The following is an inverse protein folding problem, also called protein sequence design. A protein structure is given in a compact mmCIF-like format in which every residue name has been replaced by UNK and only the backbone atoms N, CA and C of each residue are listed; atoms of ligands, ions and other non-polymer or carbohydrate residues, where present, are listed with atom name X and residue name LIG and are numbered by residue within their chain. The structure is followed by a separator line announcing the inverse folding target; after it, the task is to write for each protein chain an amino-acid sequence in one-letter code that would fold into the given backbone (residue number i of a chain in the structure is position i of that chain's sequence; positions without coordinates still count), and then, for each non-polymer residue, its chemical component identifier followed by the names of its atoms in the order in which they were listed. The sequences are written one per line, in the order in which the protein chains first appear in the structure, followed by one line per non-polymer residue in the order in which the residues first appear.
data_IF_392098525925
#
_entry.id   IF_392098525925
#
_cell.length_a   1.000
_cell.length_b   1.000
_cell.length_c   1.000
_cell.angle_alpha   90.00
_cell.angle_beta   90.00
_cell.angle_gamma   90.00
#
_symmetry.space_group_name_H-M   'P 1'
#
loop_
_entity.id
_entity.type
_entity.pdbx_description
1 polymer ?
#
# COMPACT_ATOMS: atom_id res chain seq x y z
N UNK A 1 -24.59 3.97 -60.92
CA UNK A 1 -25.02 3.57 -59.37
C UNK A 1 -23.66 3.89 -58.69
N UNK A 2 -23.07 5.22 -58.03
CA UNK A 2 -21.78 4.89 -57.38
C UNK A 2 -22.28 5.08 -55.74
N UNK A 3 -21.99 4.26 -54.90
CA UNK A 3 -22.34 4.29 -53.92
C UNK A 3 -21.56 4.48 -52.60
N UNK A 4 -21.46 5.89 -51.98
CA UNK A 4 -20.26 6.02 -51.13
C UNK A 4 -20.54 5.55 -50.13
N UNK A 5 -19.75 4.80 -49.29
CA UNK A 5 -19.16 4.38 -47.45
C UNK A 5 -18.47 5.05 -47.39
N UNK A 6 -19.32 6.17 -46.33
CA UNK A 6 -18.61 6.90 -45.25
C UNK A 6 -18.32 5.99 -44.22
N UNK A 7 -17.54 5.97 -43.93
CA UNK A 7 -16.55 5.20 -42.55
C UNK A 7 -16.43 6.58 -41.03
N UNK A 8 -17.33 6.42 -40.54
CA UNK A 8 -17.34 7.58 -39.30
C UNK A 8 -16.87 6.72 -38.29
N UNK A 9 -15.35 6.84 -38.22
CA UNK A 9 -14.48 6.45 -37.16
C UNK A 9 -14.99 7.28 -36.02
N UNK A 10 -15.71 7.01 -35.28
CA UNK A 10 -15.52 7.46 -33.82
C UNK A 10 -14.35 7.20 -33.23
N UNK A 11 -13.64 8.38 -33.26
CA UNK A 11 -12.36 8.20 -32.00
C UNK A 11 -12.60 8.76 -30.86
N UNK A 12 -13.05 7.57 -30.05
CA UNK A 12 -13.55 7.38 -28.52
C UNK A 12 -11.73 7.99 -28.20
N UNK A 13 -11.62 9.11 -27.58
CA UNK A 13 -10.53 9.58 -27.04
C UNK A 13 -11.43 9.25 -25.33
N UNK A 14 -10.87 8.25 -25.83
CA UNK A 14 -10.59 8.21 -23.64
C UNK A 14 -9.83 8.52 -23.53
N UNK A 15 -10.45 9.83 -22.30
CA UNK A 15 -10.06 10.60 -21.55
C UNK A 15 -9.04 9.69 -20.72
N UNK A 16 -7.60 9.35 -20.88
CA UNK A 16 -7.18 8.79 -19.47
C UNK A 16 -7.02 10.05 -18.59
N UNK A 17 -8.05 10.12 -17.85
CA UNK A 17 -7.42 11.22 -16.45
C UNK A 17 -6.62 10.67 -16.19
N UNK A 18 -5.71 10.82 -15.55
CA UNK A 18 -4.79 10.20 -14.66
C UNK A 18 -5.22 10.41 -13.66
N UNK A 19 -5.58 9.41 -13.20
CA UNK A 19 -5.73 9.43 -11.76
C UNK A 19 -5.00 9.50 -10.51
N UNK A 20 -3.59 9.29 -10.68
CA UNK A 20 -2.67 9.57 -9.94
C UNK A 20 -1.56 10.55 -10.05
N UNK A 21 -1.69 10.88 -8.93
CA UNK A 21 -0.41 11.71 -8.07
C UNK A 21 -0.97 13.41 -7.95
N UNK A 22 -2.39 13.52 -7.54
CA UNK A 22 -2.28 15.20 -7.01
C UNK A 22 -1.40 15.04 -5.62
N UNK A 23 -0.42 15.32 -5.44
CA UNK A 23 -0.37 15.78 -3.96
C UNK A 23 -1.15 15.74 -2.82
N UNK A 24 -0.95 14.51 -2.34
CA UNK A 24 -1.49 14.49 -0.95
C UNK A 24 -1.22 15.21 0.44
N UNK A 25 -2.44 16.20 0.71
CA UNK A 25 -2.09 16.96 1.98
C UNK A 25 -1.33 16.32 2.99
N UNK A 26 -0.68 17.15 3.59
CA UNK A 26 0.21 16.45 5.07
C UNK A 26 0.00 17.48 6.26
N UNK A 27 -0.82 17.19 7.05
CA UNK A 27 -0.80 17.74 8.17
C UNK A 27 0.07 17.55 9.41
N UNK A 28 0.41 16.45 9.33
CA UNK A 28 1.60 15.76 10.03
C UNK A 28 2.37 14.95 10.01
N UNK A 29 3.87 15.05 10.28
CA UNK A 29 5.17 14.07 9.17
C UNK A 29 5.17 13.31 11.34
N UNK A 30 5.33 12.03 10.68
CA UNK A 30 6.54 11.27 12.00
C UNK A 30 7.66 10.80 11.89
N UNK A 31 8.40 10.74 12.07
CA UNK A 31 9.49 10.37 11.99
C UNK A 31 9.70 8.62 12.54
N UNK A 32 11.11 7.86 12.39
CA UNK A 32 11.26 6.54 12.81
C UNK A 32 10.68 6.23 13.94
N UNK A 33 11.23 7.21 14.73
CA UNK A 33 11.23 6.33 16.39
C UNK A 33 9.96 6.64 16.39
N UNK A 34 8.40 7.44 16.28
CA UNK A 34 6.89 7.58 16.14
C UNK A 34 6.15 7.01 15.33
N UNK A 35 6.52 5.82 14.56
CA UNK A 35 5.52 5.22 13.46
C UNK A 35 5.25 3.96 13.98
N UNK A 36 5.86 3.38 14.93
CA UNK A 36 5.29 2.03 15.08
C UNK A 36 4.22 1.59 16.24
N UNK A 37 3.72 3.44 16.45
CA UNK A 37 2.20 3.11 16.86
C UNK A 37 1.20 3.69 16.19
N UNK A 38 1.55 3.74 15.10
CA UNK A 38 0.50 4.62 14.24
C UNK A 38 -0.19 3.78 13.50
N UNK A 39 -1.67 3.53 13.70
CA UNK A 39 -2.09 2.58 12.61
C UNK A 39 -3.68 3.67 12.49
N UNK A 40 -3.54 4.00 11.27
CA UNK A 40 -4.03 4.52 10.57
C UNK A 40 -5.56 3.67 9.84
N UNK A 41 -7.13 3.72 10.37
CA UNK A 41 -7.99 3.06 9.55
C UNK A 41 -8.51 3.71 8.12
N UNK A 42 -8.29 2.38 7.69
CA UNK A 42 -8.46 2.81 6.05
C UNK A 42 -9.98 1.69 5.76
N UNK A 43 -10.88 2.10 5.15
CA UNK A 43 -12.30 1.48 5.86
C UNK A 43 -13.51 2.62 5.05
N UNK A 44 -14.64 2.17 4.69
CA UNK A 44 -15.76 2.75 5.07
C UNK A 44 -16.62 3.08 6.15
N UNK A 45 -17.16 3.65 6.51
CA UNK A 45 -18.46 4.01 7.42
C UNK A 45 -19.00 2.56 7.39
N UNK A 46 -19.04 1.87 8.48
CA UNK A 46 -19.71 0.55 8.90
C UNK A 46 -19.12 -0.80 8.45
N UNK A 47 -18.07 -0.43 7.44
CA UNK A 47 -18.07 -1.72 6.14
C UNK A 47 -16.51 -2.34 7.62
N UNK A 48 -16.57 -2.12 8.32
CA UNK A 48 -14.83 -2.73 8.50
C UNK A 48 -13.22 -1.85 8.24
N UNK A 49 -12.68 -2.42 8.31
CA UNK A 49 -11.20 -1.32 8.21
C UNK A 49 -9.93 -2.31 8.66
N UNK A 50 -9.02 -2.02 7.32
CA UNK A 50 -8.17 -2.23 7.78
C UNK A 50 -6.94 -1.49 7.57
N UNK A 51 -6.09 -1.11 9.02
CA UNK A 51 -5.63 -0.23 9.40
C UNK A 51 -4.20 -0.41 8.73
N UNK A 52 -3.75 0.64 8.04
CA UNK A 52 -2.39 1.19 7.53
C UNK A 52 -1.41 1.56 8.84
N UNK A 53 -0.65 0.74 9.02
CA UNK A 53 0.36 1.25 10.29
C UNK A 53 1.78 2.18 9.61
N UNK A 54 2.55 2.39 10.74
CA UNK A 54 3.08 3.69 10.01
C UNK A 54 4.40 3.16 9.49
N UNK A 55 4.92 2.09 9.80
CA UNK A 55 5.96 0.85 8.96
C UNK A 55 5.11 1.11 7.08
N UNK A 56 4.15 0.83 7.12
CA UNK A 56 3.90 0.66 5.74
C UNK A 56 2.91 -0.90 6.04
N UNK A 57 2.92 -1.10 6.76
CA UNK A 57 2.60 -2.86 7.67
C UNK A 57 0.94 -2.53 7.15
N UNK A 58 0.28 -3.39 6.85
CA UNK A 58 -1.51 -3.80 6.90
C UNK A 58 -1.38 -4.30 8.36
N UNK A 59 -2.39 -4.17 9.34
CA UNK A 59 -2.84 -4.36 10.65
C UNK A 59 -4.15 -4.17 10.81
N UNK A 60 -4.45 -4.68 12.31
CA UNK A 60 -6.03 -4.12 12.53
C UNK A 60 -7.13 -4.88 11.56
N UNK A 61 -7.29 -6.23 11.06
CA UNK A 61 -7.91 -6.35 10.52
C UNK A 61 -9.23 -6.21 10.85
N UNK A 62 -9.97 -5.52 10.94
CA UNK A 62 -11.59 -5.02 11.59
C UNK A 62 -12.67 -5.54 10.69
N UNK A 63 -12.64 -6.38 9.48
CA UNK A 63 -13.86 -7.15 8.93
C UNK A 63 -14.47 -8.04 9.71
N UNK A 64 -15.96 -7.82 9.47
CA UNK A 64 -16.80 -8.92 9.77
C UNK A 64 -17.26 -8.16 10.90
N UNK A 65 -17.55 -7.11 11.38
CA UNK A 65 -18.14 -6.43 12.75
C UNK A 65 -17.70 -6.59 13.35
N UNK A 66 -16.31 -7.66 13.51
CA UNK A 66 -15.65 -7.52 15.07
C UNK A 66 -14.65 -6.71 15.52
N UNK A 67 -14.22 -6.26 17.04
CA UNK A 67 -13.08 -5.58 17.38
C UNK A 67 -11.97 -6.34 16.87
N UNK A 68 -10.82 -6.06 16.78
CA UNK A 68 -9.60 -7.21 16.16
C UNK A 68 -8.23 -6.74 16.30
N UNK A 69 -7.98 -5.53 16.78
CA UNK A 69 -6.92 -4.67 17.19
C UNK A 69 -5.85 -5.75 17.90
N UNK A 70 -4.47 -5.71 16.79
CA UNK A 70 -3.42 -6.50 16.55
C UNK A 70 -3.75 -7.52 16.11
N UNK A 71 -5.22 -7.87 15.59
CA UNK A 71 -4.95 -9.13 14.49
C UNK A 71 -4.55 -9.03 13.22
N UNK A 72 -4.18 -9.79 12.68
CA UNK A 72 -3.17 -9.99 11.19
C UNK A 72 -3.87 -11.47 11.13
N UNK A 73 -4.85 -11.60 9.44
CA UNK A 73 -5.08 -12.87 8.90
C UNK A 73 -3.64 -13.84 8.70
N UNK A 74 -3.79 -15.10 9.28
CA UNK A 74 -2.92 -15.89 9.15
C UNK A 74 -2.05 -15.78 10.31
N UNK A 75 -2.65 -15.71 11.87
CA UNK A 75 -1.09 -15.92 12.74
C UNK A 75 -0.82 -16.97 13.22
N UNK A 76 0.57 -17.10 13.35
CA UNK A 76 1.44 -17.99 13.68
C UNK A 76 2.99 -17.83 12.76
N UNK A 77 2.92 -18.93 12.07
CA UNK A 77 3.76 -19.52 10.85
C UNK A 77 3.72 -19.64 9.41
N UNK A 78 2.05 -18.94 9.32
CA UNK A 78 1.63 -18.36 8.46
C UNK A 78 1.72 -16.76 8.00
N UNK A 79 2.09 -16.88 6.72
CA UNK A 79 2.18 -15.25 6.11
C UNK A 79 1.13 -14.23 6.03
N UNK A 80 0.88 -12.97 6.99
CA UNK A 80 -0.28 -12.27 6.75
C UNK A 80 0.51 -11.38 5.49
N UNK A 81 -1.27 -11.01 4.81
CA UNK A 81 -1.21 -10.16 3.43
C UNK A 81 0.15 -9.16 3.94
N UNK A 82 0.90 -8.87 2.86
CA UNK A 82 1.83 -8.25 2.07
C UNK A 82 1.94 -7.51 0.72
N UNK A 83 2.24 -6.95 0.97
CA UNK A 83 3.14 -6.47 -0.58
C UNK A 83 4.41 -6.49 -0.57
N UNK A 84 5.13 -6.78 -2.00
CA UNK A 84 6.77 -6.89 -2.21
C UNK A 84 6.45 -6.05 -2.73
N UNK A 85 8.29 -5.45 -3.36
CA UNK A 85 8.94 -4.94 -4.37
C UNK A 85 9.80 -5.99 -5.04
N UNK A 86 10.12 -6.47 -6.03
CA UNK A 86 10.78 -6.53 -6.95
C UNK A 86 11.58 -5.74 -7.63
N UNK A 87 13.04 -5.86 -7.27
CA UNK A 87 14.33 -5.18 -8.26
C UNK A 87 14.92 -5.55 -9.18
N UNK A 88 15.54 -5.29 -10.55
CA UNK A 88 16.82 -5.51 -10.73
C UNK A 88 17.15 -4.41 -11.43
N UNK A 89 18.63 -3.88 -11.05
CA UNK A 89 19.13 -3.05 -11.29
C UNK A 89 20.39 -3.59 -11.53
N UNK A 90 21.33 -3.07 -12.47
CA UNK A 90 22.80 -3.54 -12.45
C UNK A 90 22.89 -5.39 -12.64
N UNK A 91 22.16 -5.58 -12.87
CA UNK A 91 22.11 -7.41 -13.18
C UNK A 91 21.94 -7.81 -11.63
N UNK A 92 21.67 -6.73 -10.26
CA UNK A 92 21.64 -7.06 -9.19
C UNK A 92 20.43 -7.31 -8.94
N UNK A 93 19.24 -8.57 -8.43
CA UNK A 93 18.11 -9.07 -7.98
C UNK A 93 17.99 -9.06 -6.50
N UNK A 94 16.85 -7.41 -6.35
CA UNK A 94 16.18 -7.76 -5.15
C UNK A 94 14.82 -8.04 -4.77
N UNK A 95 14.52 -8.78 -3.64
CA UNK A 95 12.73 -8.25 -3.23
C UNK A 95 12.92 -8.16 -1.89
N UNK A 96 11.98 -7.26 -1.98
CA UNK A 96 12.08 -6.49 -0.13
C UNK A 96 10.51 -6.60 -0.04
N UNK A 97 9.97 -6.77 1.04
CA UNK A 97 8.51 -6.17 1.74
C UNK A 97 8.61 -4.52 1.55
N UNK A 98 7.43 -4.20 0.89
CA UNK A 98 7.17 -2.58 0.85
C UNK A 98 6.31 -2.32 2.35
N UNK A 99 7.77 -2.25 3.64
CA UNK A 99 7.31 -2.10 5.27
C UNK A 99 9.18 -1.67 5.54
N UNK A 100 8.62 -0.71 6.28
CA UNK A 100 9.83 -0.44 7.15
C UNK A 100 10.02 -1.16 8.35
N UNK A 101 11.57 -1.23 8.74
CA UNK A 101 12.09 -2.02 9.50
C UNK A 101 11.36 -2.40 11.31
N UNK A 102 11.10 -3.89 11.28
CA UNK A 102 10.46 -3.81 12.76
C UNK A 102 11.23 -3.42 13.76
N UNK A 103 10.58 -2.76 14.61
CA UNK A 103 10.93 -2.65 16.38
C UNK A 103 11.58 -3.69 17.00
N UNK A 104 12.61 -3.51 17.83
CA UNK A 104 13.51 -4.47 18.16
C UNK A 104 12.64 -5.56 19.30
N UNK A 105 11.13 -5.03 19.48
CA UNK A 105 10.23 -5.81 20.93
C UNK A 105 10.07 -7.23 20.04
N UNK A 106 9.33 -6.92 18.48
CA UNK A 106 8.77 -7.73 17.68
C UNK A 106 10.05 -9.18 17.67
N UNK A 107 11.14 -8.74 17.92
CA UNK A 107 12.13 -9.90 17.96
C UNK A 107 11.74 -10.66 19.13
N UNK A 108 11.20 -10.34 20.03
CA UNK A 108 11.09 -10.57 21.38
C UNK A 108 10.19 -12.10 21.79
N UNK A 109 10.08 -12.75 20.47
CA UNK A 109 9.18 -13.68 20.34
C UNK A 109 9.93 -15.02 20.91
N UNK A 110 9.40 -16.21 21.48
CA UNK A 110 9.43 -17.52 21.81
C UNK A 110 10.81 -18.56 20.84
N UNK A 111 10.31 -18.27 19.51
CA UNK A 111 11.23 -18.83 18.11
C UNK A 111 11.79 -17.24 17.22
N UNK A 112 12.01 -16.41 18.09
CA UNK A 112 13.09 -15.26 17.39
C UNK A 112 12.24 -14.04 17.04
N UNK A 113 11.01 -14.13 17.03
CA UNK A 113 10.24 -12.94 16.29
C UNK A 113 8.52 -13.12 16.79
N UNK A 114 7.77 -12.39 16.41
CA UNK A 114 6.44 -12.22 16.71
C UNK A 114 5.80 -11.69 15.83
N UNK A 115 6.15 -10.89 15.16
CA UNK A 115 5.48 -10.02 13.64
C UNK A 115 5.41 -11.28 13.07
N UNK A 116 4.82 -11.02 12.14
CA UNK A 116 4.37 -11.65 10.44
C UNK A 116 5.43 -11.47 9.13
N UNK A 117 5.96 -12.29 8.84
CA UNK A 117 6.49 -12.27 7.80
C UNK A 117 8.21 -11.11 8.25
N UNK A 118 8.65 -11.80 9.96
CA UNK A 118 9.51 -10.90 10.22
C UNK A 118 11.14 -11.57 9.43
N UNK A 119 10.82 -12.94 8.72
CA UNK A 119 12.24 -13.09 8.13
C UNK A 119 12.44 -12.73 6.04
N UNK A 120 11.64 -11.61 5.73
CA UNK A 120 11.45 -11.27 4.94
C UNK A 120 12.49 -10.01 5.19
N UNK A 121 13.09 -9.72 4.21
CA UNK A 121 14.01 -8.46 3.50
C UNK A 121 13.04 -7.08 3.16
N UNK A 122 13.37 -5.75 4.61
CA UNK A 122 12.38 -4.55 4.30
C UNK A 122 13.04 -3.53 4.22
N UNK A 123 12.53 -2.31 3.71
CA UNK A 123 13.09 -0.51 3.92
C UNK A 123 13.76 -0.87 5.44
N UNK A 124 14.90 -0.02 4.93
CA UNK A 124 15.79 0.42 6.59
C UNK A 124 15.06 1.61 7.17
N UNK A 125 14.67 2.32 6.31
CA UNK A 125 13.94 3.92 6.81
C UNK A 125 12.44 3.89 6.19
N UNK A 126 11.51 4.12 6.76
CA UNK A 126 9.79 4.59 7.22
C UNK A 126 9.83 6.14 8.07
N UNK A 127 9.06 6.67 7.11
CA UNK A 127 8.47 7.70 8.01
C UNK A 127 6.66 7.99 7.72
N UNK A 128 6.15 8.22 8.18
CA UNK A 128 4.77 8.38 8.08
C UNK A 128 4.32 9.94 8.19
N UNK A 129 3.36 10.42 7.00
CA UNK A 129 3.00 11.47 6.98
C UNK A 129 1.42 11.54 7.05
N UNK A 130 0.73 12.28 7.62
CA UNK A 130 -0.84 12.61 8.31
C UNK A 130 -1.82 13.38 7.85
N UNK A 131 -2.65 12.88 6.96
CA UNK A 131 -3.57 13.63 6.58
C UNK A 131 -5.08 12.98 6.72
N UNK A 132 -5.58 12.29 7.72
CA UNK A 132 -6.38 11.34 7.75
C UNK A 132 -7.83 12.12 6.40
N UNK A 133 -8.46 11.29 5.95
CA UNK A 133 -8.16 10.33 5.53
C UNK A 133 -7.19 9.56 4.86
N UNK A 134 -5.76 10.53 4.39
CA UNK A 134 -5.25 9.86 3.55
C UNK A 134 -3.56 9.95 4.76
N UNK A 135 -3.45 8.93 4.06
CA UNK A 135 -1.49 7.95 5.31
C UNK A 135 -0.69 7.73 3.94
N UNK A 136 0.47 8.68 4.05
CA UNK A 136 1.85 7.90 3.49
C UNK A 136 3.02 7.91 4.21
N UNK A 137 3.32 6.41 3.55
CA UNK A 137 4.55 6.00 4.27
C UNK A 137 5.73 6.14 3.14
N UNK A 138 6.24 7.03 3.27
CA UNK A 138 8.07 7.20 2.74
C UNK A 138 8.78 5.43 3.21
N UNK A 139 9.45 5.13 2.25
CA UNK A 139 10.33 3.96 2.51
C UNK A 139 11.60 4.39 1.57
N UNK A 140 12.57 4.29 1.85
CA UNK A 140 13.96 4.21 1.53
C UNK A 140 15.12 3.32 2.42
N UNK A 141 15.85 2.64 1.52
CA UNK A 141 17.20 2.18 1.60
C UNK A 141 18.16 2.04 1.09
N UNK A 142 19.32 2.26 1.65
CA UNK A 142 20.80 2.41 -0.03
C UNK A 142 20.91 0.86 -0.75
N UNK A 143 20.26 -0.43 0.03
CA UNK A 143 20.48 -1.41 -0.91
C UNK A 143 20.11 -1.62 -2.04
N UNK A 144 19.22 -0.56 -2.65
CA UNK A 144 18.36 -0.35 -3.90
C UNK A 144 18.58 1.44 -4.48
N UNK A 145 18.34 1.21 -5.34
CA UNK A 145 18.25 2.86 -6.15
C UNK A 145 16.60 3.41 -6.43
N UNK A 146 15.74 2.59 -5.73
CA UNK A 146 14.80 2.76 -5.73
C UNK A 146 14.20 3.36 -4.25
N UNK A 147 13.38 4.71 -4.35
CA UNK A 147 12.20 4.86 -3.23
C UNK A 147 10.79 4.75 -3.22
N UNK A 148 10.10 4.13 -2.49
CA UNK A 148 9.11 3.93 -2.73
C UNK A 148 7.89 4.97 -1.67
N UNK A 149 6.89 5.16 -2.18
CA UNK A 149 5.85 6.59 -1.06
C UNK A 149 4.80 5.34 -1.29
N UNK A 150 4.28 4.55 -0.67
CA UNK A 150 2.71 3.88 -0.40
C UNK A 150 2.08 4.74 0.42
N UNK A 151 0.78 4.99 -0.52
CA UNK A 151 -0.43 6.50 -0.13
C UNK A 151 -1.51 5.36 0.04
N UNK A 152 -2.02 5.27 0.89
CA UNK A 152 -3.80 4.92 1.31
C UNK A 152 -4.60 6.11 1.84
N UNK A 153 -6.10 5.60 1.64
CA UNK A 153 -7.18 6.17 1.83
C UNK A 153 -8.56 5.52 1.22
N UNK A 154 -9.23 5.42 1.99
CA UNK A 154 -10.94 5.43 1.53
C UNK A 154 -11.84 6.45 1.77
N UNK A 155 -12.65 6.31 0.54
CA UNK A 155 -13.03 7.53 0.10
C UNK A 155 -13.98 8.34 1.05
N UNK A 156 -13.20 8.98 2.51
CA UNK A 156 -13.70 9.62 3.62
C UNK A 156 -14.52 11.11 3.33
N UNK A 157 -15.55 11.44 3.20
CA UNK A 157 -16.26 12.57 2.40
C UNK A 157 -16.90 13.38 3.36
N UNK A 158 -16.68 13.80 4.22
CA UNK A 158 -17.83 14.82 5.06
C UNK A 158 -18.70 15.08 4.53
N UNK A 159 -20.53 14.64 5.39
CA UNK A 159 -21.91 14.89 4.85
C UNK A 159 -21.93 14.39 3.44
N UNK A 160 -21.43 13.19 2.80
CA UNK A 160 -21.41 11.82 1.76
C UNK A 160 -21.26 11.03 2.42
N UNK A 161 -22.89 9.90 2.91
CA UNK A 161 -22.43 8.89 3.46
C UNK A 161 -22.62 7.75 2.43
N UNK A 162 -22.74 7.90 1.30
CA UNK A 162 -23.30 6.72 0.03
C UNK A 162 -21.26 6.88 -0.53
N UNK A 163 -21.06 7.38 -0.91
CA UNK A 163 -19.64 7.57 -1.00
C UNK A 163 -18.53 7.17 0.53
N UNK A 164 -18.99 7.73 1.58
CA UNK A 164 -17.88 7.33 2.41
C UNK A 164 -18.47 6.07 3.07
N UNK A 165 -19.42 5.01 2.68
CA UNK A 165 -19.49 3.78 3.18
C UNK A 165 -19.53 2.75 2.29
N UNK A 166 -18.22 3.29 1.38
CA UNK A 166 -17.84 2.17 -0.10
C UNK A 166 -17.01 1.46 0.62
N UNK A 167 -17.42 -0.27 1.09
CA UNK A 167 -16.28 -1.13 1.40
C UNK A 167 -15.07 -1.40 0.73
N UNK A 168 -13.96 0.46 0.33
CA UNK A 168 -12.96 -0.11 -0.59
C UNK A 168 -11.53 0.69 0.37
N UNK A 169 -10.82 -0.14 0.33
CA UNK A 169 -8.91 0.62 0.90
C UNK A 169 -7.97 1.00 -0.61
N UNK A 170 -8.07 1.86 -1.06
CA UNK A 170 -7.16 2.20 -2.10
C UNK A 170 -5.51 2.11 -1.71
N UNK A 171 -5.02 1.64 -1.81
CA UNK A 171 -3.32 1.76 -1.69
C UNK A 171 -2.66 1.89 -2.80
N UNK A 172 -1.86 3.14 -3.06
CA UNK A 172 -1.32 3.52 -4.39
C UNK A 172 0.33 3.72 -4.07
N UNK A 173 1.03 2.98 -5.04
CA UNK A 173 2.25 3.08 -5.02
C UNK A 173 3.38 3.84 -5.75
N UNK A 174 3.86 5.09 -5.66
CA UNK A 174 4.47 5.84 -6.12
C UNK A 174 6.42 5.14 -6.07
N UNK A 175 6.85 4.94 -7.05
CA UNK A 175 8.12 4.45 -7.22
C UNK A 175 9.22 5.72 -7.71
N UNK A 176 9.96 6.13 -7.12
CA UNK A 176 11.45 6.76 -8.03
C UNK A 176 12.29 6.37 -8.19
N UNK A 177 12.90 6.36 -9.11
CA UNK A 177 14.40 5.93 -9.35
C UNK A 177 15.22 6.89 -8.98
N UNK A 178 16.67 6.67 -8.37
CA UNK A 178 17.24 7.89 -7.94
C UNK A 178 18.98 7.84 -8.87
N UNK A 179 19.04 6.96 -9.89
CA UNK A 179 19.79 6.25 -10.37
C UNK A 179 19.58 6.82 -11.86
N UNK A 180 20.11 6.78 -12.26
CA UNK A 180 20.75 7.04 -14.18
C UNK A 180 20.08 6.44 -14.81
N UNK A 181 20.20 5.02 -14.07
CA UNK A 181 19.90 3.60 -15.44
C UNK A 181 18.54 3.03 -14.81
N UNK A 182 18.01 2.66 -16.08
CA UNK A 182 16.92 1.79 -16.24
C UNK A 182 16.95 0.79 -14.84
N UNK A 183 16.02 0.98 -13.98
CA UNK A 183 15.47 -0.16 -12.97
C UNK A 183 14.60 -0.75 -13.10
N UNK A 184 14.70 -2.36 -13.51
CA UNK A 184 12.88 -2.78 -13.73
C UNK A 184 12.73 -3.43 -12.23
N UNK A 185 11.19 -3.10 -12.60
CA UNK A 185 10.37 -3.79 -10.92
C UNK A 185 9.34 -4.60 -11.49
N UNK A 186 8.67 -4.79 -10.02
CA UNK A 186 7.43 -5.37 -9.86
C UNK A 186 7.12 -5.61 -8.44
N UNK A 187 5.54 -5.03 -8.23
CA UNK A 187 4.82 -5.25 -7.08
C UNK A 187 4.14 -6.22 -7.15
N UNK A 188 4.20 -7.16 -6.07
CA UNK A 188 3.13 -8.38 -5.87
C UNK A 188 2.57 -8.16 -4.59
N UNK A 189 1.51 -8.43 -4.38
CA UNK A 189 0.52 -8.78 -2.74
C UNK A 189 -0.29 -9.82 -3.15
N UNK A 190 0.45 -10.90 -2.16
CA UNK A 190 -0.12 -12.01 -1.44
C UNK A 190 -1.50 -11.53 -0.43
N UNK A 191 -2.61 -11.04 -0.98
CA UNK A 191 -3.73 -11.61 -0.26
C UNK A 191 -4.35 -12.69 0.36
N UNK A 192 -4.26 -12.98 1.50
CA UNK A 192 -5.23 -14.55 1.79
C UNK A 192 -6.69 -13.83 1.55
N UNK A 193 -7.57 -14.78 0.51
CA UNK A 193 -9.23 -14.42 0.40
C UNK A 193 -9.81 -14.27 1.79
N UNK A 194 -10.15 -12.95 2.24
CA UNK A 194 -11.17 -12.49 2.82
C UNK A 194 -12.06 -11.41 1.93
N UNK A 195 -12.67 -12.83 1.10
CA UNK A 195 -13.84 -12.62 0.26
C UNK A 195 -14.00 -11.16 -0.29
N UNK A 196 -13.15 -10.35 -1.04
CA UNK A 196 -12.61 -9.46 -1.88
C UNK A 196 -11.92 -9.52 -3.21
N UNK A 197 -12.54 -9.01 -4.21
CA UNK A 197 -12.01 -8.79 -5.18
C UNK A 197 -10.85 -7.72 -5.31
N UNK A 198 -9.57 -8.04 -5.53
CA UNK A 198 -8.52 -7.52 -5.97
C UNK A 198 -8.12 -6.72 -7.14
N UNK A 199 -8.50 -5.62 -7.93
CA UNK A 199 -8.45 -4.66 -9.19
C UNK A 199 -6.85 -4.63 -9.02
N UNK A 200 -5.28 -4.75 -9.21
CA UNK A 200 -4.32 -4.46 -9.40
C UNK A 200 -3.89 -4.09 -10.99
N UNK A 201 -4.12 -2.67 -11.11
CA UNK A 201 -3.40 -2.19 -11.96
C UNK A 201 -2.48 -1.72 -11.86
N UNK A 202 -1.32 -2.95 -12.73
CA UNK A 202 -0.28 -2.33 -13.34
C UNK A 202 0.18 -1.46 -14.53
N UNK A 203 0.37 -0.73 -14.60
CA UNK A 203 1.07 -0.14 -15.55
C UNK A 203 2.29 0.22 -15.51
#
# INVERSE_FOLDING_TARGET
MTTRLTFLILLLSLISHSCYSTDWPVLKKYDRERIYKIAMPVGGIGTGTVSLGGRGNLQDWEIMGRPAKGYNPGPGRNNSPFFTLYTEANGKKDLRLIEGALPFYEYEGASGAIATNHGLPRFSEATFDAAYPFGQVNLRTPQIPVSVRMKAFNPMIPGDIDNSSIPVAVIDYELTNHSKEAVKFSICGPMKICSTESITSIK
#
